data_IF_286021766283
#
_entry.id   IF_286021766283
#
_cell.length_a   1.000
_cell.length_b   1.000
_cell.length_c   1.000
_cell.angle_alpha   90.00
_cell.angle_beta   90.00
_cell.angle_gamma   90.00
#
_symmetry.space_group_name_H-M   'P 1'
#
loop_
_entity.id
_entity.type
_entity.pdbx_description
1 polymer ?
#
# COMPACT_ATOMS: atom_id res chain seq x y z
N UNK A 1 -42.31 -12.54 -69.63
CA UNK A 1 -41.10 -12.29 -69.34
C UNK A 1 -40.75 -10.71 -68.82
N UNK A 2 -40.80 -10.43 -67.44
CA UNK A 2 -40.66 -9.25 -66.42
C UNK A 2 -39.54 -9.35 -66.03
N UNK A 3 -38.46 -8.39 -66.60
CA UNK A 3 -37.11 -7.69 -65.74
C UNK A 3 -37.45 -7.24 -64.39
N UNK A 4 -36.34 -7.93 -63.30
CA UNK A 4 -36.44 -7.61 -62.36
C UNK A 4 -34.67 -6.14 -62.90
N UNK A 5 -35.26 -5.24 -61.82
CA UNK A 5 -34.24 -4.05 -61.87
C UNK A 5 -32.81 -4.26 -60.58
N UNK A 6 -31.74 -3.96 -61.27
CA UNK A 6 -30.61 -4.40 -61.44
C UNK A 6 -30.03 -3.52 -59.87
N UNK A 7 -30.91 -2.97 -58.91
CA UNK A 7 -30.71 -1.47 -58.20
C UNK A 7 -30.10 -1.74 -56.37
N UNK A 8 -30.46 -3.38 -56.64
CA UNK A 8 -30.04 -3.70 -54.77
C UNK A 8 -29.12 -4.13 -54.69
N UNK A 9 -27.97 -4.52 -55.42
CA UNK A 9 -26.35 -4.58 -55.08
C UNK A 9 -25.82 -4.03 -54.82
N UNK A 10 -25.94 -2.76 -55.02
CA UNK A 10 -24.47 -1.94 -55.15
C UNK A 10 -24.67 -0.96 -53.67
N UNK A 11 -26.01 -1.19 -52.65
CA UNK A 11 -25.77 -0.77 -51.45
C UNK A 11 -24.86 -1.71 -50.31
N UNK A 12 -24.97 -3.29 -49.98
CA UNK A 12 -24.21 -3.93 -49.54
C UNK A 12 -22.84 -3.96 -48.99
N UNK A 13 -22.07 -3.42 -50.52
CA UNK A 13 -20.57 -3.48 -50.50
C UNK A 13 -20.08 -2.27 -49.53
N UNK A 14 -21.13 -1.19 -49.68
CA UNK A 14 -20.41 0.57 -48.91
C UNK A 14 -20.26 0.01 -47.27
N UNK A 15 -21.33 -0.65 -47.16
CA UNK A 15 -21.10 -1.03 -45.85
C UNK A 15 -20.02 -1.97 -45.24
N UNK A 16 -19.48 -2.88 -45.35
CA UNK A 16 -18.26 -3.56 -45.64
C UNK A 16 -17.39 -2.77 -44.88
N UNK A 17 -16.96 -1.93 -45.84
CA UNK A 17 -15.31 -1.00 -45.25
C UNK A 17 -15.48 0.30 -44.71
N UNK A 18 -16.61 0.56 -43.73
CA UNK A 18 -16.65 1.49 -42.77
C UNK A 18 -16.60 0.97 -41.53
N UNK A 19 -16.48 -0.62 -41.43
CA UNK A 19 -16.18 -0.93 -40.13
C UNK A 19 -14.76 -1.60 -40.04
N UNK A 20 -14.21 -0.81 -41.14
CA UNK A 20 -12.21 -1.44 -40.87
C UNK A 20 -11.56 -0.48 -40.56
N UNK A 21 -12.01 0.88 -40.09
CA UNK A 21 -11.53 1.76 -40.29
C UNK A 21 -10.98 2.50 -38.53
N UNK A 22 -11.98 1.62 -37.69
CA UNK A 22 -11.86 2.37 -36.09
C UNK A 22 -11.03 1.28 -35.64
N UNK A 23 -9.80 0.63 -36.08
CA UNK A 23 -9.07 -0.66 -35.09
C UNK A 23 -7.67 0.29 -35.23
N UNK A 24 -7.67 1.69 -35.19
CA UNK A 24 -5.88 1.99 -35.73
C UNK A 24 -6.22 3.45 -34.69
N UNK A 25 -6.66 3.35 -33.85
CA UNK A 25 -6.18 4.26 -32.74
C UNK A 25 -6.50 4.42 -30.95
N UNK A 26 -6.35 2.99 -30.80
CA UNK A 26 -5.64 2.74 -29.20
C UNK A 26 -4.77 3.21 -29.17
N UNK A 27 -4.14 3.75 -28.09
CA UNK A 27 -3.32 3.88 -27.15
C UNK A 27 -1.68 4.12 -27.35
N UNK A 28 -2.11 5.22 -27.43
CA UNK A 28 -0.46 6.17 -27.08
C UNK A 28 -0.45 6.29 -25.70
N UNK A 29 -1.25 6.26 -24.49
CA UNK A 29 -1.91 5.82 -23.19
C UNK A 29 -0.87 4.93 -22.48
N UNK A 30 0.07 5.34 -22.10
CA UNK A 30 0.85 4.40 -20.59
C UNK A 30 -0.42 4.00 -19.87
N UNK A 31 -0.24 2.50 -19.83
CA UNK A 31 -1.33 1.85 -18.40
C UNK A 31 -0.20 1.90 -17.10
N UNK A 32 -1.38 1.80 -16.07
CA UNK A 32 -1.08 2.02 -14.78
C UNK A 32 -0.03 1.13 -14.13
N UNK A 33 -0.04 -0.41 -15.04
CA UNK A 33 0.81 -0.92 -14.32
C UNK A 33 2.44 -1.11 -15.58
N UNK A 34 2.33 -0.27 -16.79
CA UNK A 34 3.70 -0.20 -17.27
C UNK A 34 4.20 1.06 -16.72
N UNK A 35 3.34 2.27 -15.95
CA UNK A 35 3.81 3.08 -15.10
C UNK A 35 4.31 2.24 -13.90
N UNK A 36 3.90 1.33 -13.16
CA UNK A 36 4.14 1.55 -12.03
C UNK A 36 5.28 0.43 -12.15
N UNK A 37 5.83 -0.96 -13.12
CA UNK A 37 6.74 -1.42 -13.75
C UNK A 37 7.86 -0.45 -13.96
N UNK A 38 7.99 0.44 -14.61
CA UNK A 38 8.62 1.55 -14.89
C UNK A 38 9.32 2.22 -14.16
N UNK A 39 8.50 2.92 -12.94
CA UNK A 39 8.73 3.50 -11.17
C UNK A 39 9.69 2.47 -10.71
N UNK A 40 9.22 1.23 -10.38
CA UNK A 40 9.99 -0.02 -10.40
C UNK A 40 11.39 -0.36 -10.48
N UNK A 41 11.72 0.33 -11.38
CA UNK A 41 13.35 -0.24 -12.74
C UNK A 41 12.98 -2.11 -13.21
N UNK A 42 11.44 -2.09 -13.42
CA UNK A 42 11.26 -3.25 -14.13
C UNK A 42 10.56 -2.97 -15.60
N UNK A 43 11.06 -3.63 -16.45
CA UNK A 43 10.99 -3.49 -17.94
C UNK A 43 8.89 -3.04 -18.04
N UNK A 44 9.02 -2.22 -18.68
CA UNK A 44 7.52 -2.16 -19.30
C UNK A 44 7.48 -3.56 -19.80
N UNK A 45 5.51 -3.20 -20.53
CA UNK A 45 5.40 -3.88 -21.54
C UNK A 45 6.05 -3.92 -22.67
N UNK A 46 6.39 -4.75 -23.75
CA UNK A 46 7.22 -4.29 -25.66
C UNK A 46 6.48 -3.54 -26.39
N UNK A 47 5.32 -3.24 -26.24
CA UNK A 47 4.49 -2.40 -26.62
C UNK A 47 3.97 -1.09 -25.98
N UNK A 48 4.41 -0.77 -24.61
CA UNK A 48 4.67 0.22 -24.10
C UNK A 48 5.41 1.44 -24.36
N UNK A 49 4.41 2.97 -24.71
CA UNK A 49 5.12 4.24 -25.14
C UNK A 49 6.48 4.45 -23.98
N UNK A 50 6.92 3.92 -22.53
CA UNK A 50 7.70 3.87 -21.98
C UNK A 50 8.89 3.15 -22.28
N UNK A 51 8.75 2.33 -23.32
CA UNK A 51 9.89 1.41 -23.98
C UNK A 51 11.06 1.69 -24.16
N UNK A 52 11.01 3.26 -25.09
CA UNK A 52 12.04 3.55 -25.29
C UNK A 52 13.31 4.20 -24.69
N UNK A 53 12.26 4.36 -23.41
CA UNK A 53 13.16 5.26 -22.15
C UNK A 53 13.93 4.40 -21.28
N UNK A 54 13.52 2.76 -21.25
CA UNK A 54 14.21 2.43 -20.76
C UNK A 54 15.73 2.22 -21.23
N UNK A 55 16.15 2.95 -22.23
CA UNK A 55 17.37 2.57 -22.65
C UNK A 55 18.37 4.19 -22.23
N UNK A 56 17.54 4.90 -21.84
CA UNK A 56 18.05 6.09 -21.08
C UNK A 56 19.04 5.40 -20.18
N UNK A 57 20.64 5.95 -19.67
CA UNK A 57 21.27 5.80 -18.62
C UNK A 57 20.77 5.95 -17.22
N UNK A 58 20.28 7.11 -16.55
CA UNK A 58 19.83 7.26 -15.26
C UNK A 58 18.69 5.99 -15.15
N UNK A 59 17.57 5.65 -16.05
CA UNK A 59 16.78 4.49 -16.30
C UNK A 59 17.63 3.23 -15.65
N UNK A 60 18.41 3.10 -16.31
CA UNK A 60 19.43 1.72 -16.35
C UNK A 60 20.18 2.04 -14.92
N UNK A 61 20.55 2.54 -14.17
CA UNK A 61 20.90 3.20 -12.89
C UNK A 61 19.98 2.86 -11.80
N UNK A 62 19.14 3.48 -12.05
CA UNK A 62 17.61 2.84 -11.13
C UNK A 62 17.19 1.76 -11.32
N UNK A 63 16.97 0.93 -12.98
CA UNK A 63 16.86 -0.59 -12.33
C UNK A 63 17.71 -1.14 -11.60
N UNK A 64 19.15 -0.99 -12.11
CA UNK A 64 20.23 -1.89 -10.81
C UNK A 64 20.28 -1.24 -9.57
N UNK A 65 20.08 -0.30 -8.95
CA UNK A 65 19.90 0.08 -7.93
C UNK A 65 18.51 -0.56 -7.56
N UNK A 66 17.61 -0.14 -7.62
CA UNK A 66 15.79 -1.04 -7.19
C UNK A 66 15.96 -2.84 -7.18
N UNK A 67 16.71 -3.19 -8.32
CA UNK A 67 17.19 -4.23 -8.09
C UNK A 67 17.50 -5.31 -6.85
N UNK A 68 19.10 -4.38 -6.97
CA UNK A 68 19.99 -4.88 -5.78
C UNK A 68 19.24 -4.30 -4.29
N UNK A 69 18.27 -3.32 -4.03
CA UNK A 69 18.39 -3.13 -2.89
C UNK A 69 16.46 -3.54 -2.49
N UNK A 70 15.83 -4.30 -3.52
CA UNK A 70 14.87 -5.05 -3.21
C UNK A 70 15.07 -6.58 -3.45
N UNK A 71 16.17 -6.91 -4.10
CA UNK A 71 16.34 -8.25 -3.72
C UNK A 71 17.59 -8.75 -2.46
N UNK A 72 18.31 -7.76 -1.60
CA UNK A 72 18.70 -7.69 -0.13
C UNK A 72 17.32 -7.28 0.72
N UNK A 73 16.39 -6.89 0.32
CA UNK A 73 15.01 -6.81 1.21
C UNK A 73 14.28 -8.27 1.51
N UNK A 74 14.15 -8.23 0.48
CA UNK A 74 13.24 -10.05 0.18
C UNK A 74 14.24 -10.50 1.22
N UNK A 75 15.70 -11.17 0.58
CA UNK A 75 16.57 -12.37 1.33
C UNK A 75 16.47 -11.71 2.97
N UNK A 76 16.74 -10.42 3.41
CA UNK A 76 16.27 -10.18 4.78
C UNK A 76 15.42 -10.35 5.39
N UNK A 77 14.35 -9.83 4.87
CA UNK A 77 12.86 -9.36 5.49
C UNK A 77 11.80 -10.66 4.53
N UNK A 78 11.18 -9.79 3.92
CA UNK A 78 9.88 -9.86 2.95
C UNK A 78 9.63 -11.58 3.09
N UNK A 79 10.55 -12.21 2.40
CA UNK A 79 10.87 -13.56 2.35
C UNK A 79 10.21 -14.57 3.22
N UNK A 80 10.86 -14.03 4.58
CA UNK A 80 11.07 -14.61 5.89
C UNK A 80 10.08 -14.16 7.08
N UNK A 81 8.82 -12.75 6.48
CA UNK A 81 8.11 -12.55 7.03
C UNK A 81 6.90 -13.51 6.23
N UNK A 82 7.05 -13.77 4.56
CA UNK A 82 5.93 -14.42 4.18
C UNK A 82 6.18 -15.94 4.93
N UNK A 83 6.72 -16.60 4.73
CA UNK A 83 7.06 -18.02 5.74
C UNK A 83 6.81 -18.01 6.93
N UNK A 84 7.24 -17.16 7.51
CA UNK A 84 6.37 -16.99 9.24
C UNK A 84 4.95 -16.39 9.07
N UNK A 85 4.49 -16.05 7.80
CA UNK A 85 3.58 -15.55 8.14
C UNK A 85 2.35 -16.53 7.51
N UNK A 86 2.69 -18.00 6.48
CA UNK A 86 2.11 -18.86 6.27
C UNK A 86 1.75 -20.04 7.14
N UNK A 87 2.78 -19.99 8.65
CA UNK A 87 2.82 -20.95 9.64
C UNK A 87 1.85 -20.16 10.71
N UNK A 88 2.20 -18.74 10.84
CA UNK A 88 1.26 -18.38 11.95
C UNK A 88 -0.53 -17.59 11.68
N UNK A 89 -0.46 -17.36 10.45
CA UNK A 89 -1.57 -16.75 10.27
C UNK A 89 -2.75 -17.69 9.24
N UNK A 90 -2.78 -18.74 9.90
CA UNK A 90 -3.21 -20.04 9.09
C UNK A 90 -4.91 -19.71 8.46
N UNK A 91 -5.46 -18.56 8.69
CA UNK A 91 -7.37 -18.28 8.00
C UNK A 91 -7.24 -16.67 8.39
N UNK A 92 -6.31 -15.73 7.67
CA UNK A 92 -6.48 -14.53 7.87
C UNK A 92 -8.15 -14.11 7.01
N UNK A 93 -8.24 -13.37 7.70
CA UNK A 93 -9.42 -12.51 6.96
C UNK A 93 -9.70 -11.84 5.69
N UNK A 94 -10.60 -11.16 4.83
CA UNK A 94 -10.35 -11.54 3.17
C UNK A 94 -9.55 -9.68 3.53
N UNK A 95 -9.81 -8.95 4.68
CA UNK A 95 -9.52 -7.48 5.23
C UNK A 95 -8.47 -7.58 5.59
N UNK A 96 -7.77 -6.26 5.47
CA UNK A 96 -6.14 -5.96 6.17
C UNK A 96 -6.42 -4.58 6.13
N UNK A 97 -6.23 -3.99 7.53
CA UNK A 97 -5.82 -2.54 8.04
C UNK A 97 -5.03 -2.53 8.12
N UNK A 98 -4.11 -1.48 7.67
CA UNK A 98 -2.74 -1.02 8.19
C UNK A 98 -3.35 0.87 8.41
N UNK A 99 -3.68 1.22 9.57
CA UNK A 99 -3.15 2.23 9.66
C UNK A 99 -1.87 3.00 10.48
N UNK A 100 -1.46 4.12 9.66
CA UNK A 100 -0.33 4.72 10.33
C UNK A 100 0.31 4.10 9.26
N UNK A 101 0.65 3.52 8.17
CA UNK A 101 1.01 2.89 7.22
C UNK A 101 1.99 3.95 5.95
N UNK A 102 1.49 5.06 5.85
CA UNK A 102 1.81 5.63 4.58
C UNK A 102 1.40 4.60 3.45
N UNK A 103 2.95 4.75 2.56
CA UNK A 103 2.22 3.66 1.56
C UNK A 103 3.15 2.75 1.54
N UNK A 104 3.22 1.86 2.98
CA UNK A 104 3.65 0.82 3.20
C UNK A 104 2.92 -0.65 2.55
N UNK A 105 2.76 -0.86 1.53
CA UNK A 105 2.08 -2.07 1.06
C UNK A 105 2.77 -3.40 0.79
N UNK A 106 3.74 -3.09 1.23
CA UNK A 106 5.28 -4.11 0.52
C UNK A 106 5.17 -4.82 2.17
N UNK A 107 5.07 -4.13 3.20
CA UNK A 107 4.91 -5.39 4.70
C UNK A 107 3.89 -5.98 4.67
N UNK A 108 2.44 -5.01 4.02
CA UNK A 108 0.71 -5.40 4.16
C UNK A 108 1.40 -6.92 3.12
N UNK A 109 1.77 -6.49 2.44
CA UNK A 109 1.47 -7.82 1.55
C UNK A 109 2.31 -8.83 1.84
N UNK A 110 3.42 -8.43 2.53
CA UNK A 110 4.39 -10.04 3.07
C UNK A 110 3.69 -10.92 4.21
N UNK A 111 2.85 -9.71 5.16
CA UNK A 111 2.13 -10.72 6.39
C UNK A 111 1.00 -11.31 5.58
N UNK A 112 -0.09 -10.37 4.73
CA UNK A 112 -1.23 -10.94 4.31
C UNK A 112 -1.09 -10.74 2.91
N UNK A 113 -0.64 -11.89 2.00
CA UNK A 113 -0.67 -11.62 0.43
C UNK A 113 -1.52 -12.79 0.28
N UNK A 114 -2.82 -12.65 0.95
CA UNK A 114 -3.99 -13.57 0.71
C UNK A 114 -5.20 -12.60 0.41
N UNK A 115 -4.72 -11.32 1.02
CA UNK A 115 -6.23 -10.72 1.77
C UNK A 115 -6.49 -9.83 0.31
N UNK A 116 -8.07 -9.68 0.19
CA UNK A 116 -8.60 -9.38 -1.20
C UNK A 116 -8.60 -7.61 -1.43
N UNK A 117 -9.09 -7.08 -0.09
CA UNK A 117 -8.65 -6.05 0.27
C UNK A 117 -8.21 -5.44 1.47
N UNK A 118 -7.69 -4.56 0.88
CA UNK A 118 -6.16 -3.54 2.03
C UNK A 118 -6.58 -2.15 1.89
N UNK A 119 -6.73 -1.52 3.30
CA UNK A 119 -6.89 -0.54 3.50
C UNK A 119 -5.53 0.22 4.21
N UNK A 120 -5.23 1.11 3.64
CA UNK A 120 -3.53 2.10 3.85
C UNK A 120 -4.19 3.17 4.52
N UNK A 121 -3.81 4.03 5.18
CA UNK A 121 -3.74 5.56 5.59
C UNK A 121 -2.45 5.77 6.32
N UNK A 122 -2.66 7.01 6.64
CA UNK A 122 -1.30 8.38 7.07
C UNK A 122 -1.93 9.79 6.58
N UNK A 123 -1.30 10.41 7.28
CA UNK A 123 -1.05 12.17 6.39
C UNK A 123 -0.54 12.44 5.58
N UNK A 124 0.08 11.31 4.62
CA UNK A 124 1.39 11.92 3.43
C UNK A 124 0.02 11.88 2.42
N UNK A 125 -0.17 13.00 1.52
CA UNK A 125 -1.32 13.38 0.10
C UNK A 125 -1.05 11.82 -0.45
N UNK A 126 -2.12 11.70 -1.44
CA UNK A 126 -2.42 10.54 -2.29
C UNK A 126 -1.18 11.24 -3.10
N UNK A 127 -1.55 12.19 -3.89
CA UNK A 127 -0.39 12.50 -4.91
C UNK A 127 -0.71 12.12 -6.13
N UNK A 128 -0.25 12.07 -7.46
CA UNK A 128 -0.47 11.33 -8.74
C UNK A 128 0.94 11.31 -9.53
N UNK A 129 0.81 10.10 -10.47
CA UNK A 129 1.97 9.74 -11.51
C UNK A 129 1.39 10.53 -11.94
N UNK A 130 2.47 11.20 -12.72
CA UNK A 130 2.48 12.34 -14.40
C UNK A 130 2.59 11.07 -14.83
N UNK A 131 1.93 11.75 -16.96
CA UNK A 131 2.14 11.11 -17.77
C UNK A 131 3.90 11.10 -18.17
N UNK A 132 4.34 10.06 -17.88
CA UNK A 132 5.85 9.63 -17.64
C UNK A 132 6.60 10.17 -19.44
N UNK A 133 5.59 9.65 -20.22
CA UNK A 133 6.01 9.88 -21.81
C UNK A 133 6.32 11.93 -22.11
N UNK A 134 5.73 12.70 -21.32
CA UNK A 134 5.54 14.34 -21.55
C UNK A 134 6.27 14.62 -20.59
N UNK A 135 7.30 14.23 -19.69
CA UNK A 135 8.15 14.73 -18.55
C UNK A 135 9.17 15.41 -19.20
N UNK A 136 9.20 16.89 -19.25
CA UNK A 136 10.07 18.11 -18.90
C UNK A 136 11.88 17.23 -19.48
N UNK A 137 12.21 18.24 -20.20
CA UNK A 137 13.27 17.27 -21.04
C UNK A 137 14.49 17.24 -19.51
N UNK A 138 14.83 16.42 -19.26
CA UNK A 138 16.10 16.43 -18.16
C UNK A 138 15.17 16.07 -16.42
N UNK A 139 13.47 16.29 -16.89
CA UNK A 139 13.10 15.41 -15.32
C UNK A 139 12.93 14.19 -14.95
N UNK A 140 13.69 13.46 -15.89
CA UNK A 140 13.56 11.76 -15.57
C UNK A 140 14.49 11.42 -14.59
N UNK A 141 16.28 12.15 -14.98
CA UNK A 141 17.07 11.69 -13.64
C UNK A 141 16.81 11.96 -12.21
N UNK A 142 15.85 13.38 -12.48
CA UNK A 142 15.73 13.97 -11.20
C UNK A 142 14.75 13.19 -10.27
N UNK A 143 13.39 12.60 -10.99
CA UNK A 143 12.42 12.60 -10.59
C UNK A 143 12.55 10.75 -10.09
N UNK A 144 13.46 10.11 -11.14
CA UNK A 144 13.67 8.37 -10.66
C UNK A 144 14.77 8.69 -9.52
N UNK A 145 15.71 9.76 -9.09
CA UNK A 145 16.20 10.04 -7.81
C UNK A 145 15.18 10.05 -6.96
N UNK A 146 14.18 11.08 -6.98
CA UNK A 146 13.12 11.31 -5.48
C UNK A 146 12.59 10.06 -5.53
N UNK A 147 12.15 9.53 -5.98
CA UNK A 147 11.58 7.90 -6.04
C UNK A 147 12.67 6.84 -5.31
N UNK A 148 13.61 7.02 -5.42
CA UNK A 148 14.94 6.49 -4.83
C UNK A 148 14.98 6.71 -3.87
N UNK A 149 15.31 8.23 -3.38
CA UNK A 149 15.31 8.97 -1.67
C UNK A 149 14.43 8.44 -1.06
N UNK A 150 12.87 8.60 -1.73
CA UNK A 150 11.90 8.34 -0.90
C UNK A 150 11.97 7.25 -0.38
N UNK A 151 12.36 5.82 -0.75
CA UNK A 151 12.49 4.54 -0.71
C UNK A 151 13.78 3.84 0.26
N UNK A 152 14.78 4.96 0.45
CA UNK A 152 15.81 4.50 1.22
C UNK A 152 15.19 4.33 2.37
N UNK A 153 14.87 4.83 3.01
CA UNK A 153 14.65 4.53 4.38
C UNK A 153 13.77 2.98 4.86
N UNK A 154 12.55 2.64 3.61
CA UNK A 154 11.80 1.49 4.43
C UNK A 154 13.04 0.48 3.64
N UNK A 155 13.72 0.93 2.33
CA UNK A 155 14.39 -0.06 2.01
C UNK A 155 15.61 -0.66 3.13
N UNK A 156 16.46 -0.02 3.90
CA UNK A 156 17.65 0.06 4.58
C UNK A 156 16.41 -0.30 5.78
N UNK A 157 15.37 0.07 6.52
CA UNK A 157 15.41 0.02 7.62
C UNK A 157 14.02 -1.05 7.85
N UNK A 158 12.97 -0.62 6.95
CA UNK A 158 11.29 -1.27 7.53
C UNK A 158 10.40 -0.65 7.51
N UNK A 159 11.01 0.68 7.91
CA UNK A 159 9.99 1.99 7.63
C UNK A 159 10.17 3.24 7.07
N UNK A 160 9.09 3.82 7.19
CA UNK A 160 9.07 5.13 6.47
C UNK A 160 9.58 6.49 7.73
N UNK A 161 10.25 7.40 6.90
CA UNK A 161 10.96 8.28 8.30
C UNK A 161 9.77 9.46 7.66
N UNK A 162 7.84 9.81 8.31
CA UNK A 162 7.58 10.62 7.86
C UNK A 162 7.79 12.31 7.50
N UNK A 163 8.68 12.81 7.80
CA UNK A 163 9.29 13.74 7.90
C UNK A 163 9.77 14.22 6.79
N UNK A 164 10.81 13.24 6.42
CA UNK A 164 11.71 13.09 4.49
C UNK A 164 10.39 12.86 4.10
N UNK A 165 9.54 12.04 4.08
CA UNK A 165 8.57 11.44 2.89
C UNK A 165 7.64 12.92 2.45
N UNK A 166 7.48 13.59 3.65
CA UNK A 166 7.03 15.09 3.46
C UNK A 166 7.33 15.95 2.48
N UNK A 167 9.39 15.77 2.79
CA UNK A 167 9.86 16.62 2.09
C UNK A 167 9.90 16.33 0.60
N UNK A 168 10.34 14.84 0.72
CA UNK A 168 10.71 14.40 -0.54
C UNK A 168 9.92 14.30 -1.68
N UNK A 169 8.21 14.14 -1.29
CA UNK A 169 6.99 13.66 -2.01
C UNK A 169 6.33 15.48 -2.50
N UNK A 170 7.26 16.50 -2.12
CA UNK A 170 6.05 17.80 -2.00
C UNK A 170 6.67 18.72 -3.14
N UNK A 171 7.95 17.85 -3.65
CA UNK A 171 8.88 18.85 -4.81
C UNK A 171 9.25 18.71 -5.63
N UNK A 172 8.74 16.99 -6.41
CA UNK A 172 9.78 16.40 -7.06
C UNK A 172 8.35 16.07 -8.30
N UNK A 173 8.38 15.55 -9.33
CA UNK A 173 7.96 15.47 -10.69
C UNK A 173 7.12 14.15 -10.41
N UNK A 174 7.32 13.36 -8.94
CA UNK A 174 6.87 12.66 -9.00
C UNK A 174 6.20 13.08 -7.31
N UNK A 175 4.54 13.46 -6.98
CA UNK A 175 3.84 13.77 -6.04
C UNK A 175 3.51 12.77 -5.35
N UNK A 176 3.29 12.70 -3.63
CA UNK A 176 2.38 12.23 -3.39
C UNK A 176 2.82 10.20 -2.76
N UNK A 177 2.31 9.61 -2.45
CA UNK A 177 1.73 8.30 -2.18
C UNK A 177 1.85 7.15 -3.32
N UNK A 178 1.44 8.01 -4.31
CA UNK A 178 0.86 7.08 -5.58
C UNK A 178 2.35 6.11 -6.45
N UNK A 179 3.38 7.10 -6.48
CA UNK A 179 3.64 6.40 -7.34
C UNK A 179 5.27 5.26 -6.08
N UNK A 180 5.02 5.74 -4.99
CA UNK A 180 5.90 4.57 -3.72
C UNK A 180 4.93 3.40 -3.63
N UNK A 181 3.20 3.52 -4.02
CA UNK A 181 2.43 2.15 -4.39
C UNK A 181 2.64 1.85 -5.29
N UNK A 182 3.09 2.67 -6.32
CA UNK A 182 3.43 1.61 -7.45
C UNK A 182 4.63 1.02 -7.62
N UNK A 183 5.50 1.25 -7.23
CA UNK A 183 6.70 0.48 -7.14
C UNK A 183 6.53 -0.62 -6.48
N UNK A 184 5.70 -0.72 -5.17
CA UNK A 184 6.00 -1.62 -3.94
C UNK A 184 4.60 -2.71 -4.97
N UNK A 185 3.39 -2.13 -6.02
CA UNK A 185 2.64 -3.21 -6.35
C UNK A 185 2.93 -3.97 -7.16
N UNK A 186 4.33 -3.45 -8.20
CA UNK A 186 5.19 -4.08 -9.04
C UNK A 186 6.32 -5.10 -8.25
N UNK A 187 6.78 -4.31 -7.72
CA UNK A 187 7.88 -5.51 -7.24
C UNK A 187 7.64 -6.39 -6.04
N UNK A 188 6.17 -6.40 -5.88
CA UNK A 188 5.34 -7.25 -5.00
C UNK A 188 5.07 -8.13 -5.97
N UNK A 189 5.38 -8.52 -7.39
CA UNK A 189 4.73 -8.96 -8.30
C UNK A 189 2.96 -8.76 -8.33
N UNK A 190 2.65 -7.82 -8.22
CA UNK A 190 1.15 -7.35 -8.86
C UNK A 190 0.96 -6.27 -10.13
N UNK A 191 -0.38 -6.85 -10.87
CA UNK A 191 -0.61 -6.20 -12.26
C UNK A 191 -1.73 -5.61 -12.12
N UNK A 192 -1.04 -4.15 -11.83
CA UNK A 192 -2.26 -3.40 -11.78
C UNK A 192 -3.61 -2.71 -13.03
N UNK A 193 -4.41 -3.57 -12.75
CA UNK A 193 -5.91 -2.85 -13.65
C UNK A 193 -6.22 -1.67 -13.89
N UNK A 194 -6.69 -0.86 -12.46
CA UNK A 194 -7.11 0.44 -12.71
C UNK A 194 -7.06 1.16 -11.07
N UNK A 195 -6.46 2.26 -11.67
CA UNK A 195 -6.12 3.26 -10.53
C UNK A 195 -7.21 4.41 -10.69
N UNK A 196 -8.08 4.59 -9.90
CA UNK A 196 -9.31 5.32 -9.79
C UNK A 196 -9.19 6.29 -8.49
N UNK A 197 -8.78 7.88 -8.78
CA UNK A 197 -9.16 8.54 -7.67
C UNK A 197 -10.31 8.71 -7.13
N UNK A 198 -10.73 8.74 -5.23
CA UNK A 198 -11.84 8.20 -4.47
C UNK A 198 -11.88 9.47 -3.76
N UNK A 199 -12.65 9.55 -3.02
CA UNK A 199 -12.80 10.51 -1.99
C UNK A 199 -14.33 9.95 -0.42
N UNK A 200 -13.83 9.83 0.57
CA UNK A 200 -14.98 9.72 1.28
C UNK A 200 -16.09 10.62 2.07
N UNK A 201 -16.75 10.40 1.62
CA UNK A 201 -17.67 11.39 2.61
C UNK A 201 -17.77 11.37 4.24
N UNK A 202 -18.54 12.27 5.28
CA UNK A 202 -18.64 11.58 6.31
C UNK A 202 -19.38 10.37 6.74
N UNK A 203 -20.24 9.96 6.03
CA UNK A 203 -20.86 8.90 6.11
C UNK A 203 -19.95 7.26 6.11
N UNK A 204 -18.48 7.92 4.99
CA UNK A 204 -18.20 6.93 4.37
C UNK A 204 -18.33 6.15 3.51
N UNK A 205 -18.60 6.42 2.75
CA UNK A 205 -19.35 6.43 1.25
C UNK A 205 -17.93 6.65 0.26
N UNK A 206 -17.90 5.57 -0.70
CA UNK A 206 -16.19 6.01 -1.60
C UNK A 206 -17.26 6.59 -2.70
N UNK A 207 -16.86 7.63 -2.98
CA UNK A 207 -17.23 8.73 -4.58
C UNK A 207 -16.37 8.57 -5.27
N UNK A 208 -16.36 8.62 -6.54
CA UNK A 208 -15.33 8.58 -7.46
C UNK A 208 -14.96 10.26 -7.68
N UNK A 209 -13.40 10.31 -8.15
CA UNK A 209 -13.15 11.56 -8.24
C UNK A 209 -13.21 12.78 -7.48
N UNK A 210 -13.96 14.00 -7.90
CA UNK A 210 -14.15 15.07 -7.60
C UNK A 210 -15.36 15.16 -7.25
N UNK A 211 -16.70 14.48 -7.27
CA UNK A 211 -17.80 14.29 -6.78
C UNK A 211 -17.97 14.67 -5.38
N UNK A 212 -19.25 15.85 -5.24
CA UNK A 212 -19.35 16.00 -4.12
C UNK A 212 -19.65 15.48 -2.79
N UNK A 213 -18.32 15.17 -2.39
CA UNK A 213 -18.07 14.02 -1.10
C UNK A 213 -18.55 15.08 0.07
N UNK A 214 -19.54 16.15 0.24
CA UNK A 214 -19.75 16.64 1.68
C UNK A 214 -18.92 17.85 1.69
N UNK A 215 -18.64 18.01 3.36
CA UNK A 215 -17.98 19.25 3.84
C UNK A 215 -16.34 19.04 4.18
N UNK A 216 -16.32 17.53 4.42
CA UNK A 216 -15.11 17.41 5.06
C UNK A 216 -14.83 15.93 4.13
N UNK A 217 -14.07 15.86 3.11
CA UNK A 217 -13.81 15.01 2.23
C UNK A 217 -12.68 14.39 2.64
N UNK A 218 -12.48 12.86 2.66
CA UNK A 218 -11.11 12.33 3.01
C UNK A 218 -10.99 12.19 2.01
N UNK A 219 -9.34 12.56 1.19
CA UNK A 219 -8.88 12.08 -0.29
C UNK A 219 -8.57 10.81 -0.07
N UNK A 220 -8.28 9.65 -1.42
CA UNK A 220 -7.52 8.32 -1.32
C UNK A 220 -7.27 8.58 -2.50
N UNK A 221 -6.97 6.88 -3.17
CA UNK A 221 -7.10 6.41 -4.25
C UNK A 221 -7.76 4.87 -4.22
N UNK A 222 -7.80 4.23 -4.86
CA UNK A 222 -8.28 3.12 -5.08
C UNK A 222 -7.56 2.47 -6.14
N UNK A 223 -6.95 1.55 -5.59
CA UNK A 223 -5.99 0.22 -7.17
C UNK A 223 -6.69 -0.40 -7.16
N UNK A 224 -7.14 -1.52 -8.14
CA UNK A 224 -7.45 -2.55 -8.74
C UNK A 224 -6.11 -3.14 -9.37
N UNK A 225 -5.56 -4.42 -8.87
CA UNK A 225 -4.54 -4.81 -8.99
C UNK A 225 -5.18 -7.32 -9.05
N UNK A 226 -4.58 -7.58 -10.00
CA UNK A 226 -4.83 -8.81 -9.92
C UNK A 226 -3.05 -9.35 -9.24
N UNK A 227 -3.30 -10.79 -8.44
CA UNK A 227 -2.07 -10.97 -7.55
C UNK A 227 -1.48 -12.22 -8.59
N UNK A 228 -0.12 -12.82 -8.26
CA UNK A 228 0.46 -13.45 -9.23
C UNK A 228 -0.27 -15.15 -9.00
N UNK A 229 -1.46 -15.13 -8.57
CA UNK A 229 -2.05 -16.07 -8.55
C UNK A 229 -3.26 -15.82 -9.17
N UNK A 230 -3.25 -14.83 -10.35
CA UNK A 230 -4.78 -14.08 -10.88
C UNK A 230 -5.92 -13.83 -10.30
N UNK A 231 -5.78 -13.70 -8.64
CA UNK A 231 -6.92 -13.07 -8.21
C UNK A 231 -6.94 -11.68 -7.86
N UNK A 232 -7.99 -11.09 -8.52
CA UNK A 232 -8.32 -9.89 -8.50
C UNK A 232 -8.30 -9.52 -7.20
N UNK A 233 -7.73 -8.17 -6.79
CA UNK A 233 -7.93 -7.30 -5.09
C UNK A 233 -7.65 -5.60 -5.55
N UNK A 234 -7.96 -5.36 -4.13
CA UNK A 234 -8.42 -3.87 -3.90
C UNK A 234 -7.46 -3.38 -2.91
N UNK A 235 -6.16 -2.50 -3.67
CA UNK A 235 -5.65 -1.96 -2.41
C UNK A 235 -6.48 -0.08 -2.34
N UNK A 236 -6.86 0.38 -0.63
CA UNK A 236 -7.10 1.51 -0.55
C UNK A 236 -5.96 2.36 -0.12
N UNK A 237 -5.45 3.41 -0.27
CA UNK A 237 -5.14 4.59 0.38
C UNK A 237 -6.14 6.06 1.16
N UNK A 238 -6.44 6.22 2.17
CA UNK A 238 -6.75 7.69 2.12
C UNK A 238 -5.55 8.29 3.40
N UNK A 239 -5.09 9.32 2.55
CA UNK A 239 -4.75 10.37 2.88
C UNK A 239 -5.47 11.59 4.49
N UNK A 240 -5.66 10.55 5.73
CA UNK A 240 -6.31 11.31 6.73
C UNK A 240 -5.68 11.57 8.09
N UNK A 241 -6.36 12.04 8.85
CA UNK A 241 -5.83 12.39 10.69
C UNK A 241 -5.81 11.29 11.31
N UNK A 242 -5.57 10.57 11.64
CA UNK A 242 -5.93 9.54 12.32
C UNK A 242 -6.21 9.66 14.42
N UNK A 243 -5.79 10.92 14.60
CA UNK A 243 -6.22 11.31 15.85
C UNK A 243 -8.19 11.76 16.04
N UNK A 244 -8.11 11.64 17.31
CA UNK A 244 -9.56 11.39 17.95
C UNK A 244 -10.41 12.64 17.00
N UNK A 245 -9.86 14.10 17.22
CA UNK A 245 -10.38 15.10 16.03
C UNK A 245 -10.51 15.14 14.97
N UNK A 246 -9.31 14.25 14.31
CA UNK A 246 -9.40 13.82 12.71
C UNK A 246 -10.18 13.07 12.32
N UNK A 247 -10.70 11.58 13.35
CA UNK A 247 -11.53 10.88 12.81
C UNK A 247 -12.87 11.28 13.00
N UNK A 248 -12.81 11.69 14.20
CA UNK A 248 -14.48 12.29 14.55
C UNK A 248 -15.28 13.02 13.09
N UNK A 249 -14.17 14.06 12.50
CA UNK A 249 -15.08 14.30 11.43
C UNK A 249 -14.81 13.78 10.09
N UNK A 250 -13.81 12.61 10.04
CA UNK A 250 -13.74 11.76 8.50
C UNK A 250 -14.38 10.53 8.78
N UNK A 251 -14.81 9.99 7.29
CA UNK A 251 -15.93 8.77 7.64
C UNK A 251 -15.08 7.67 7.47
N UNK A 252 -13.85 7.90 7.61
CA UNK A 252 -12.67 6.71 7.25
C UNK A 252 -12.92 5.88 8.01
N UNK A 253 -13.43 5.59 9.31
CA UNK A 253 -13.39 4.27 10.39
C UNK A 253 -15.15 3.61 10.08
N UNK A 254 -16.11 4.53 9.49
CA UNK A 254 -17.28 4.01 9.68
C UNK A 254 -16.88 3.47 7.95
N UNK A 255 -16.27 3.67 6.85
CA UNK A 255 -15.70 2.67 5.67
C UNK A 255 -14.93 1.70 6.33
N UNK A 256 -13.88 1.77 7.27
CA UNK A 256 -13.38 0.22 7.44
C UNK A 256 -14.38 -0.22 8.68
N UNK A 257 -15.19 0.09 8.94
CA UNK A 257 -16.78 -0.80 9.66
C UNK A 257 -17.17 -1.80 8.94
N UNK A 258 -17.52 -1.09 7.60
CA UNK A 258 -18.08 -1.43 6.57
C UNK A 258 -17.45 -3.32 5.85
N UNK A 259 -16.20 -2.94 6.19
CA UNK A 259 -15.44 -4.27 5.82
C UNK A 259 -14.89 -4.94 6.73
N UNK A 260 -15.12 -4.59 8.08
CA UNK A 260 -14.79 -4.95 9.67
C UNK A 260 -15.85 -6.86 9.30
N UNK A 261 -15.05 -8.09 10.21
CA UNK A 261 -13.69 -8.03 10.90
C UNK A 261 -13.07 -8.07 9.93
N UNK A 262 -11.39 -7.50 10.36
CA UNK A 262 -10.32 -7.50 9.63
C UNK A 262 -9.26 -8.03 9.82
N UNK A 263 -7.85 -7.87 9.74
CA UNK A 263 -6.55 -8.48 10.42
C UNK A 263 -5.61 -7.16 10.70
N UNK A 264 -5.70 -6.51 11.27
CA UNK A 264 -4.79 -5.29 11.41
C UNK A 264 -3.06 -5.21 11.68
N UNK A 265 -2.43 -5.05 10.91
CA UNK A 265 -0.70 -4.48 10.78
C UNK A 265 -0.48 -2.94 11.25
N UNK A 266 0.28 -2.73 12.69
CA UNK A 266 0.69 -2.02 13.48
C UNK A 266 2.06 -1.67 13.32
N UNK A 267 2.69 -1.46 12.71
CA UNK A 267 4.28 -1.23 13.11
C UNK A 267 5.02 0.45 12.62
N UNK A 268 5.49 0.53 13.19
CA UNK A 268 6.66 2.11 13.57
C UNK A 268 5.16 3.19 13.64
N UNK A 269 4.22 3.16 14.36
CA UNK A 269 3.38 3.80 15.39
C UNK A 269 3.77 5.18 15.54
N UNK A 270 4.62 5.77 16.14
CA UNK A 270 5.15 6.39 17.03
C UNK A 270 4.92 6.33 18.26
N UNK A 271 4.34 5.03 18.69
CA UNK A 271 3.43 5.47 19.74
C UNK A 271 2.52 6.20 20.14
N UNK A 272 1.53 6.55 18.72
CA UNK A 272 0.15 7.20 18.97
C UNK A 272 -0.28 6.47 19.36
N UNK A 273 -0.62 5.43 19.38
CA UNK A 273 -1.82 4.60 20.23
C UNK A 273 -1.35 4.22 21.70
N UNK A 274 -0.67 4.89 22.42
CA UNK A 274 -0.66 4.94 23.94
C UNK A 274 -0.96 6.38 24.20
N UNK A 275 -1.45 7.21 23.00
CA UNK A 275 -1.60 8.58 23.47
C UNK A 275 -3.21 8.30 23.77
N UNK A 276 -3.93 9.31 24.77
CA UNK A 276 -5.41 9.25 24.61
C UNK A 276 -6.14 9.90 23.66
N UNK A 277 -5.07 11.20 22.88
CA UNK A 277 -6.08 11.78 21.29
C UNK A 277 -6.18 10.58 20.41
N UNK A 278 -5.26 9.32 20.53
CA UNK A 278 -5.77 8.25 19.79
C UNK A 278 -6.71 7.43 20.46
N UNK A 279 -7.65 7.37 21.05
CA UNK A 279 -8.10 6.59 21.70
C UNK A 279 -9.26 5.87 20.63
N UNK A 280 -9.70 7.05 20.03
CA UNK A 280 -10.85 6.56 18.91
C UNK A 280 -10.25 5.32 18.50
N UNK A 281 -8.91 5.36 17.72
CA UNK A 281 -8.47 4.63 16.60
C UNK A 281 -8.36 3.78 17.27
N UNK A 282 -7.97 3.50 18.60
CA UNK A 282 -6.88 2.35 19.07
C UNK A 282 -8.37 1.37 19.87
N UNK A 283 -9.66 2.11 19.90
CA UNK A 283 -10.53 1.10 20.16
C UNK A 283 -10.90 0.75 18.90
N UNK A 284 -11.62 1.31 17.69
CA UNK A 284 -11.72 0.65 16.42
C UNK A 284 -10.89 -0.43 16.38
N UNK A 285 -9.48 -0.49 16.43
CA UNK A 285 -8.56 -1.35 15.67
C UNK A 285 -9.01 -2.36 16.55
N UNK A 286 -9.06 -2.80 18.05
CA UNK A 286 -9.36 -3.48 19.34
C UNK A 286 -11.20 -4.42 18.64
N UNK A 287 -12.01 -3.29 18.20
CA UNK A 287 -13.22 -3.94 17.98
C UNK A 287 -13.50 -4.87 17.23
N UNK A 288 -13.00 -3.77 16.15
CA UNK A 288 -12.84 -4.87 14.11
C UNK A 288 -11.88 -5.76 13.96
N UNK A 289 -10.56 -6.10 14.79
CA UNK A 289 -9.74 -6.69 14.13
C UNK A 289 -10.27 -8.00 14.93
N UNK A 290 -10.03 -9.28 14.09
CA UNK A 290 -9.77 -10.81 14.46
C UNK A 290 -8.33 -10.41 14.63
N UNK A 291 -7.24 -10.50 14.10
CA UNK A 291 -5.63 -10.44 14.96
C UNK A 291 -5.46 -8.93 15.05
N UNK A 292 -4.24 -8.50 15.23
CA UNK A 292 -3.29 -7.90 15.60
C UNK A 292 -1.63 -8.36 15.44
N UNK A 293 -1.43 -7.86 14.14
CA UNK A 293 0.31 -8.16 14.26
C UNK A 293 0.87 -6.47 14.63
N UNK A 294 1.77 -6.51 15.42
CA UNK A 294 2.45 -5.13 15.82
C UNK A 294 3.90 -5.48 16.87
N UNK A 295 4.52 -4.07 16.17
CA UNK A 295 5.60 -3.91 17.18
C UNK A 295 5.21 -3.14 18.92
N UNK A 296 6.10 -2.76 19.59
CA UNK A 296 5.97 -2.15 20.98
C UNK A 296 5.67 -0.94 20.58
N UNK A 297 5.58 -0.23 19.49
CA UNK A 297 5.09 1.13 18.64
C UNK A 297 3.43 0.77 19.30
N UNK A 298 3.08 0.09 18.63
CA UNK A 298 1.53 -0.31 18.61
C UNK A 298 0.59 0.11 19.83
N UNK A 299 -0.29 -1.03 20.15
CA UNK A 299 -1.67 -0.64 21.14
C UNK A 299 -0.99 -1.14 22.46
N UNK A 300 -0.79 0.03 23.48
CA UNK A 300 -0.21 -1.00 24.81
C UNK A 300 -1.13 -1.95 25.38
N UNK A 301 0.06 -3.10 25.73
CA UNK A 301 -0.67 -4.53 26.04
C UNK A 301 -2.06 -4.28 27.48
N UNK A 302 -1.57 -3.35 28.08
CA UNK A 302 -2.84 -2.85 29.17
C UNK A 302 -4.22 -2.47 28.28
N UNK A 303 -4.11 -2.16 26.97
CA UNK A 303 -5.74 -1.54 26.55
C UNK A 303 -6.14 -2.97 25.71
N UNK A 304 -5.59 -3.95 26.02
CA UNK A 304 -6.23 -5.58 25.40
C UNK A 304 -6.96 -6.13 26.38
N UNK A 305 -8.63 -6.48 26.47
CA UNK A 305 -8.65 -7.47 27.74
C UNK A 305 -8.47 -9.20 27.56
N UNK A 306 -8.00 -9.58 28.35
CA UNK A 306 -7.08 -10.51 28.10
C UNK A 306 -7.70 -11.56 27.93
N UNK A 307 -9.37 -11.42 28.45
CA UNK A 307 -10.55 -12.42 28.09
C UNK A 307 -10.74 -12.36 26.70
N UNK A 308 -10.81 -11.45 25.75
CA UNK A 308 -10.97 -11.61 24.86
C UNK A 308 -9.46 -11.80 23.56
N UNK A 309 -8.62 -11.35 23.85
CA UNK A 309 -7.05 -11.83 23.24
C UNK A 309 -6.29 -12.85 24.04
N UNK A 310 -5.77 -13.70 22.79
CA UNK A 310 -4.44 -14.24 22.72
C UNK A 310 -3.30 -14.02 22.40
N UNK A 311 -2.29 -13.78 23.21
CA UNK A 311 -1.07 -13.67 22.95
C UNK A 311 -0.19 -14.57 22.55
N UNK A 312 0.70 -14.17 21.03
CA UNK A 312 1.67 -14.83 20.84
C UNK A 312 2.99 -13.69 20.85
N UNK A 313 3.97 -13.60 21.36
CA UNK A 313 5.18 -12.96 21.04
C UNK A 313 6.19 -13.38 20.11
N UNK A 314 6.97 -12.77 19.56
CA UNK A 314 8.06 -13.67 19.06
C UNK A 314 8.88 -12.55 18.68
N UNK A 315 10.41 -12.89 18.87
CA UNK A 315 11.88 -11.61 18.86
C UNK A 315 12.33 -11.94 20.33
N UNK A 316 12.37 -10.33 20.53
CA UNK A 316 13.08 -9.92 21.81
C UNK A 316 12.47 -8.51 22.37
N UNK A 317 11.81 -8.32 23.29
CA UNK A 317 11.47 -7.05 23.62
C UNK A 317 12.54 -6.73 24.24
N UNK A 318 13.67 -5.65 23.68
CA UNK A 318 14.72 -4.28 24.18
C UNK A 318 14.00 -3.05 25.06
N UNK A 319 12.43 -2.74 24.94
CA UNK A 319 12.11 -1.57 25.56
C UNK A 319 12.34 -0.65 23.82
N UNK A 320 11.47 0.39 24.25
CA UNK A 320 11.16 1.48 23.71
C UNK A 320 12.72 1.89 22.95
N UNK A 321 12.92 2.44 21.46
CA UNK A 321 13.24 3.41 20.93
C UNK A 321 13.80 4.51 21.75
N UNK A 322 15.06 4.82 21.82
CA UNK A 322 15.72 6.02 22.88
C UNK A 322 14.84 7.72 22.49
N UNK A 323 14.22 7.69 21.08
CA UNK A 323 13.23 8.73 20.87
C UNK A 323 12.01 8.58 21.60
N UNK A 324 11.74 7.48 22.42
CA UNK A 324 10.37 7.03 23.23
C UNK A 324 10.75 6.88 24.84
N UNK A 325 11.50 7.19 25.27
CA UNK A 325 12.16 6.31 26.83
C UNK A 325 10.92 5.99 27.61
N UNK A 326 10.07 6.90 27.56
CA UNK A 326 8.94 6.75 28.89
C UNK A 326 7.87 5.69 27.99
N UNK A 327 8.09 5.06 26.75
CA UNK A 327 7.27 4.15 26.37
C UNK A 327 7.30 2.30 26.80
N UNK A 328 8.31 2.98 27.93
CA UNK A 328 8.53 1.23 28.20
C UNK A 328 7.28 0.26 28.63
N UNK A 329 6.87 -0.84 28.63
CA UNK A 329 5.58 -1.34 28.88
C UNK A 329 6.22 -3.20 29.56
N UNK A 330 6.36 -2.62 31.20
CA UNK A 330 6.74 -3.94 32.06
C UNK A 330 5.71 -5.11 31.57
N UNK A 331 4.39 -4.82 31.42
CA UNK A 331 3.91 -6.11 31.03
C UNK A 331 4.34 -7.14 29.38
N UNK A 332 4.89 -6.14 28.70
CA UNK A 332 5.22 -6.49 27.72
C UNK A 332 6.91 -7.37 27.74
N UNK A 333 7.46 -6.76 29.09
CA UNK A 333 8.79 -7.15 28.40
C UNK A 333 8.37 -8.64 29.40
N UNK A 334 7.38 -8.78 30.29
CA UNK A 334 7.58 -10.10 31.07
C UNK A 334 6.31 -10.97 29.95
N UNK A 335 5.56 -10.95 28.84
CA UNK A 335 5.24 -11.93 28.57
C UNK A 335 6.38 -11.89 27.44
N UNK A 336 7.36 -11.27 26.72
CA UNK A 336 8.52 -11.59 26.22
C UNK A 336 9.55 -11.98 26.26
N UNK A 337 9.36 -12.70 27.35
CA UNK A 337 10.50 -13.68 28.18
C UNK A 337 9.74 -14.89 27.82
N UNK A 338 8.87 -15.84 27.00
CA UNK A 338 8.46 -16.87 26.53
C UNK A 338 7.66 -16.46 25.07
N UNK A 339 8.67 -15.70 24.94
CA UNK A 339 8.79 -15.29 23.23
C UNK A 339 9.51 -16.67 22.35
N UNK A 340 8.80 -16.75 20.92
CA UNK A 340 9.19 -17.71 20.21
C UNK A 340 10.52 -16.85 19.54
N UNK A 341 11.04 -17.85 18.30
CA UNK A 341 12.36 -17.34 17.99
C UNK A 341 11.80 -16.66 16.70
N UNK A 342 12.55 -15.48 16.39
CA UNK A 342 12.62 -14.38 15.11
C UNK A 342 13.67 -14.21 14.61
N UNK A 343 13.36 -14.54 13.25
CA UNK A 343 14.63 -14.46 12.53
C UNK A 343 14.62 -13.52 11.01
N UNK A 344 13.65 -12.43 11.12
CA UNK A 344 13.43 -11.28 10.84
C UNK A 344 13.03 -10.15 12.00
N UNK A 345 13.12 -8.90 11.22
CA UNK A 345 12.53 -7.63 12.26
C UNK A 345 11.68 -6.92 11.10
N UNK A 346 11.00 -6.03 12.55
CA UNK A 346 10.13 -5.32 12.78
C UNK A 346 10.16 -4.04 12.68
N UNK A 347 9.68 -3.56 12.66
CA UNK A 347 9.19 -1.68 13.19
C UNK A 347 10.70 -0.96 13.08
N UNK A 348 10.71 -0.10 14.33
CA UNK A 348 11.95 0.54 15.09
C UNK A 348 12.96 -0.34 14.90
N UNK A 349 12.66 -1.46 15.58
CA UNK A 349 13.62 -2.53 15.98
C UNK A 349 13.84 -3.06 14.84
N UNK A 350 14.40 -2.85 13.85
CA UNK A 350 14.01 -3.73 12.23
C UNK A 350 15.41 -5.11 12.35
N UNK A 351 15.92 -4.99 13.15
CA UNK A 351 17.14 -5.78 13.18
C UNK A 351 16.67 -7.01 13.91
N UNK A 352 16.84 -8.67 13.22
CA UNK A 352 15.84 -9.69 14.10
C UNK A 352 16.64 -10.13 15.50
N UNK A 353 17.69 -9.76 15.77
CA UNK A 353 18.08 -9.98 17.15
C UNK A 353 17.63 -8.48 18.54
N UNK A 354 17.00 -7.65 17.83
CA UNK A 354 16.88 -6.96 18.65
C UNK A 354 15.19 -6.46 18.51
N UNK A 355 14.37 -7.26 17.34
CA UNK A 355 13.11 -6.59 17.12
C UNK A 355 11.89 -7.79 17.75
N UNK A 356 10.90 -7.20 17.75
CA UNK A 356 9.87 -7.69 18.91
C UNK A 356 8.57 -7.67 17.75
N UNK A 357 7.46 -8.68 17.65
CA UNK A 357 6.48 -8.94 17.15
C UNK A 357 5.36 -9.20 18.23
N UNK A 358 4.26 -8.92 18.10
CA UNK A 358 3.01 -8.91 19.14
C UNK A 358 2.18 -9.74 17.88
N UNK A 359 1.70 -11.34 17.94
CA UNK A 359 0.43 -11.75 17.26
C UNK A 359 -1.02 -12.01 18.60
N UNK A 360 -1.56 -10.57 18.69
CA UNK A 360 -2.70 -11.27 19.20
C UNK A 360 -3.80 -11.46 18.23
N UNK A 361 -4.38 -12.45 18.42
CA UNK A 361 -5.74 -13.38 18.24
C UNK A 361 -6.78 -13.24 18.97
N UNK A 362 -7.98 -12.89 18.54
CA UNK A 362 -9.43 -12.35 19.13
C UNK A 362 -9.84 -14.03 19.79
N UNK A 363 -10.15 -14.13 20.63
CA UNK A 363 -10.96 -15.34 21.23
C UNK A 363 -12.13 -15.01 20.12
N UNK A 364 -12.94 -15.89 19.94
CA UNK A 364 -14.59 -16.01 19.68
C UNK A 364 -15.08 -15.71 20.44
#
# INVERSE_FOLDING_TARGET
MKALPLAKMAAAAAIMLLAAAETGRATDAVSADDAARFLAGMPPSVQSPLTPLTKDPAWQHHEKFLDAAFGQLEKRQTSKIAAWAAVNLAAPRPTMFYMFSGPDFLYANAFYSKATTYVLSALEPVGQVPDLTRLPRGSLAPGLSDVERSLGSILSFSFFITKKMKTDLRAGEFDGTLPILYVFLARSGKTIRDVSPVTLDDTGAVHSGNENAGRNPTPGVRIHFAGGDGAERTLYYFSTDLSNSGVRNSGFLKFCARLAPGNSLIKSASYLLHAGNFSTVREFILANSATIIQDDSGIPLADFDPRKWRFFPFGRYAGPIDKFPGRYQPAYAELFRRSQPMDFGIGYRWRSFESNLLLAVKVP
#
